data_IF_675168663070
#
_entry.id   IF_675168663070
#
_cell.length_a   1.000
_cell.length_b   1.000
_cell.length_c   1.000
_cell.angle_alpha   90.00
_cell.angle_beta   90.00
_cell.angle_gamma   90.00
#
_symmetry.space_group_name_H-M   'P 1'
#
loop_
_entity.id
_entity.type
_entity.pdbx_description
1 polymer ?
#
# COMPACT_ATOMS: atom_id res chain seq x y z
N UNK A 1 -57.46 -37.97 17.77
CA UNK A 1 -57.70 -37.09 19.10
C UNK A 1 -57.01 -36.62 19.77
N UNK A 2 -57.09 -35.33 19.67
CA UNK A 2 -55.72 -34.90 20.55
C UNK A 2 -56.43 -35.08 22.06
N UNK A 3 -55.46 -35.27 23.25
CA UNK A 3 -55.65 -35.53 24.38
C UNK A 3 -56.39 -33.89 25.17
N UNK A 4 -56.69 -32.96 24.23
CA UNK A 4 -56.88 -31.75 24.72
C UNK A 4 -58.82 -32.21 24.47
N UNK A 5 -58.63 -32.65 22.89
CA UNK A 5 -60.15 -33.03 22.77
C UNK A 5 -61.33 -33.87 23.97
N UNK A 6 -59.86 -34.68 24.51
CA UNK A 6 -60.38 -36.11 24.85
C UNK A 6 -61.29 -34.77 26.50
N UNK A 7 -60.13 -34.17 27.15
CA UNK A 7 -60.30 -33.39 28.47
C UNK A 7 -61.69 -32.88 27.99
N UNK A 8 -62.09 -31.88 26.93
CA UNK A 8 -63.24 -31.27 26.51
C UNK A 8 -64.32 -32.08 26.31
N UNK A 9 -64.35 -33.26 25.98
CA UNK A 9 -65.42 -34.28 25.59
C UNK A 9 -65.84 -34.44 27.56
N UNK A 10 -65.35 -34.79 28.36
CA UNK A 10 -65.17 -35.11 30.06
C UNK A 10 -65.82 -34.44 30.17
N UNK A 11 -65.58 -33.19 29.83
CA UNK A 11 -65.87 -31.66 30.74
C UNK A 11 -67.43 -31.39 29.73
N UNK A 12 -68.05 -31.59 28.90
CA UNK A 12 -68.92 -31.15 28.49
C UNK A 12 -69.94 -32.80 28.48
N UNK A 13 -69.41 -33.81 28.76
CA UNK A 13 -70.54 -34.74 29.32
C UNK A 13 -70.96 -34.35 31.19
N UNK A 14 -69.57 -33.60 31.93
CA UNK A 14 -70.51 -33.25 33.34
C UNK A 14 -70.98 -32.07 32.94
N UNK A 15 -71.19 -31.50 31.81
CA UNK A 15 -72.32 -30.29 31.73
C UNK A 15 -73.35 -30.64 31.16
N UNK A 16 -73.59 -32.16 30.66
CA UNK A 16 -74.69 -32.42 30.19
C UNK A 16 -75.17 -33.63 31.23
N UNK A 17 -74.69 -34.18 31.87
CA UNK A 17 -75.06 -34.18 33.76
C UNK A 17 -75.39 -33.71 34.52
N UNK A 18 -74.95 -32.53 35.24
CA UNK A 18 -75.34 -31.13 35.70
C UNK A 18 -76.73 -31.04 34.92
N UNK A 19 -76.89 -30.95 34.02
CA UNK A 19 -78.23 -29.87 33.03
C UNK A 19 -79.37 -30.95 33.15
N UNK A 20 -78.96 -32.21 33.09
CA UNK A 20 -80.09 -33.36 32.84
C UNK A 20 -80.73 -33.49 34.25
N UNK A 21 -79.84 -33.50 35.39
CA UNK A 21 -80.33 -33.33 37.25
C UNK A 21 -81.23 -32.88 37.42
N UNK A 22 -81.88 -33.38 38.49
CA UNK A 22 -83.23 -32.89 39.10
C UNK A 22 -82.70 -31.74 40.74
N UNK A 23 -83.21 -31.09 40.49
CA UNK A 23 -83.06 -29.71 42.01
C UNK A 23 -83.42 -30.45 42.58
N UNK A 24 -82.48 -30.22 43.83
CA UNK A 24 -82.21 -30.73 45.36
C UNK A 24 -83.74 -29.99 46.36
N UNK A 25 -83.95 -28.76 45.90
CA UNK A 25 -84.89 -27.77 46.46
C UNK A 25 -85.52 -27.01 45.36
N UNK A 26 -87.11 -26.21 46.05
CA UNK A 26 -87.56 -25.63 45.19
C UNK A 26 -86.61 -24.57 44.39
N UNK A 27 -85.76 -24.05 45.09
CA UNK A 27 -83.82 -23.65 44.45
C UNK A 27 -83.24 -24.17 43.33
N UNK A 28 -83.45 -23.58 42.61
CA UNK A 28 -82.21 -24.41 41.54
C UNK A 28 -80.78 -24.34 41.34
N UNK A 29 -80.21 -24.19 42.84
CA UNK A 29 -78.72 -24.16 43.26
C UNK A 29 -77.91 -25.34 43.16
N UNK A 30 -78.70 -26.36 43.91
CA UNK A 30 -78.46 -27.73 44.41
C UNK A 30 -78.76 -28.66 43.31
N UNK A 31 -77.62 -29.66 43.01
CA UNK A 31 -79.01 -30.70 42.03
C UNK A 31 -78.71 -32.29 42.34
N UNK A 32 -79.22 -33.14 41.91
CA UNK A 32 -78.99 -34.29 42.59
C UNK A 32 -78.17 -35.27 41.44
N UNK A 33 -77.21 -35.44 41.47
CA UNK A 33 -76.42 -36.62 40.59
C UNK A 33 -76.02 -37.80 41.14
N UNK A 34 -76.31 -38.57 40.15
CA UNK A 34 -75.70 -40.22 40.34
C UNK A 34 -74.25 -40.33 40.55
N UNK A 35 -73.92 -40.51 41.78
CA UNK A 35 -72.47 -40.99 42.24
C UNK A 35 -71.28 -41.77 41.52
N UNK A 36 -72.39 -42.92 41.20
CA UNK A 36 -71.73 -43.80 40.50
C UNK A 36 -71.41 -43.10 39.01
N UNK A 37 -71.95 -42.69 38.31
CA UNK A 37 -71.28 -41.97 37.18
C UNK A 37 -70.56 -40.71 36.88
N UNK A 38 -70.63 -39.76 38.01
CA UNK A 38 -69.84 -38.61 38.57
C UNK A 38 -68.87 -38.99 38.86
N UNK A 39 -68.00 -40.21 39.82
CA UNK A 39 -67.21 -40.61 39.69
C UNK A 39 -66.52 -41.05 38.81
N UNK A 40 -67.26 -41.94 37.92
CA UNK A 40 -66.79 -42.43 36.49
C UNK A 40 -66.57 -41.14 35.60
N UNK A 41 -66.65 -40.29 35.67
CA UNK A 41 -66.28 -39.42 34.60
C UNK A 41 -65.31 -38.80 35.00
N UNK A 42 -65.05 -37.85 36.69
CA UNK A 42 -64.46 -37.65 37.70
C UNK A 42 -62.56 -38.20 37.10
N UNK A 43 -62.93 -40.09 37.26
CA UNK A 43 -61.58 -41.22 37.16
C UNK A 43 -61.17 -40.82 35.43
N UNK A 44 -62.27 -40.59 34.63
CA UNK A 44 -61.73 -40.64 33.18
C UNK A 44 -61.11 -39.25 32.93
N UNK A 45 -61.66 -38.46 33.84
CA UNK A 45 -61.29 -36.75 33.88
C UNK A 45 -59.66 -36.80 34.48
N UNK A 46 -59.44 -37.76 35.34
CA UNK A 46 -57.91 -38.11 35.99
C UNK A 46 -57.12 -38.65 35.12
N UNK A 47 -57.79 -39.60 34.31
CA UNK A 47 -56.53 -40.24 33.39
C UNK A 47 -56.17 -38.93 32.12
N UNK A 48 -56.98 -38.33 31.47
CA UNK A 48 -56.92 -37.25 30.01
C UNK A 48 -56.24 -36.19 31.15
N UNK A 49 -55.83 -35.92 32.20
CA UNK A 49 -55.11 -34.94 32.55
C UNK A 49 -54.01 -35.08 33.00
N UNK A 50 -53.48 -36.50 33.41
CA UNK A 50 -52.54 -37.40 33.22
C UNK A 50 -51.39 -37.53 31.84
N UNK A 51 -52.55 -38.30 30.93
CA UNK A 51 -52.21 -38.50 29.53
C UNK A 51 -51.51 -36.61 29.06
N UNK A 52 -52.53 -36.07 29.54
CA UNK A 52 -52.10 -33.83 29.03
C UNK A 52 -50.61 -33.78 29.66
N UNK A 53 -50.24 -34.16 30.98
CA UNK A 53 -49.08 -33.74 31.39
C UNK A 53 -47.72 -34.64 31.11
N UNK A 54 -48.59 -35.81 30.84
CA UNK A 54 -47.15 -36.54 29.90
C UNK A 54 -47.01 -36.04 28.62
N UNK A 55 -47.69 -35.86 27.78
CA UNK A 55 -47.38 -35.06 26.31
C UNK A 55 -46.89 -33.17 26.69
N UNK A 56 -47.44 -33.18 27.44
CA UNK A 56 -46.00 -31.76 27.90
C UNK A 56 -45.00 -32.07 28.53
N UNK A 57 -44.35 -32.91 28.97
CA UNK A 57 -43.41 -32.76 29.26
C UNK A 57 -42.54 -33.78 27.98
N UNK A 58 -42.97 -34.62 27.18
CA UNK A 58 -42.43 -35.22 26.31
C UNK A 58 -42.43 -33.80 25.33
N UNK A 59 -43.30 -33.06 25.10
CA UNK A 59 -43.01 -31.83 24.01
C UNK A 59 -41.92 -31.10 24.63
N UNK A 60 -41.70 -30.69 25.98
CA UNK A 60 -40.93 -30.02 26.52
C UNK A 60 -39.84 -30.82 26.44
N UNK A 61 -39.50 -31.72 26.60
CA UNK A 61 -38.18 -32.74 26.99
C UNK A 61 -37.53 -32.43 25.21
N UNK A 62 -38.09 -33.17 24.06
CA UNK A 62 -38.07 -33.31 22.68
C UNK A 62 -37.14 -32.05 22.58
N UNK A 63 -38.18 -30.82 22.47
CA UNK A 63 -37.80 -29.51 22.27
C UNK A 63 -36.60 -29.11 23.00
N UNK A 64 -35.98 -29.33 23.93
CA UNK A 64 -34.69 -28.75 24.69
C UNK A 64 -33.92 -29.90 24.31
N UNK A 65 -33.94 -30.87 23.98
CA UNK A 65 -32.63 -31.91 23.69
C UNK A 65 -32.53 -31.00 22.19
N UNK A 66 -33.78 -31.09 21.28
CA UNK A 66 -33.38 -30.32 20.25
C UNK A 66 -32.75 -28.70 20.01
N UNK A 67 -33.09 -28.66 20.85
CA UNK A 67 -32.09 -27.35 20.85
C UNK A 67 -30.51 -27.47 21.68
N UNK A 68 -30.27 -28.25 22.69
CA UNK A 68 -29.24 -28.55 23.10
C UNK A 68 -28.35 -29.53 21.77
N UNK A 69 -28.58 -29.87 21.08
CA UNK A 69 -28.07 -30.64 19.70
C UNK A 69 -27.95 -29.58 19.16
N UNK A 70 -28.58 -28.03 18.65
CA UNK A 70 -29.09 -27.43 17.71
C UNK A 70 -27.79 -26.91 18.60
N UNK A 71 -27.34 -26.10 19.48
CA UNK A 71 -26.49 -25.40 19.98
C UNK A 71 -24.71 -26.04 20.00
N UNK A 72 -24.24 -27.51 20.43
CA UNK A 72 -23.83 -28.09 20.26
C UNK A 72 -22.88 -28.53 18.76
N UNK A 73 -23.68 -28.25 17.85
CA UNK A 73 -24.03 -28.03 16.18
C UNK A 73 -23.19 -26.61 15.89
N UNK A 74 -23.57 -25.67 16.58
CA UNK A 74 -23.32 -24.69 16.05
C UNK A 74 -21.93 -24.28 17.13
N UNK A 75 -21.62 -24.55 18.24
CA UNK A 75 -20.32 -24.41 18.85
C UNK A 75 -19.22 -24.93 17.83
N UNK A 76 -19.62 -26.15 17.35
CA UNK A 76 -18.44 -27.28 16.60
C UNK A 76 -18.42 -26.31 15.32
N UNK A 77 -19.20 -25.49 14.11
CA UNK A 77 -18.91 -25.18 13.53
C UNK A 77 -17.72 -23.80 13.71
N UNK A 78 -18.31 -23.25 15.08
CA UNK A 78 -17.85 -21.98 15.51
C UNK A 78 -16.13 -22.35 15.49
N UNK A 79 -16.15 -23.70 16.49
CA UNK A 79 -14.78 -23.86 16.90
C UNK A 79 -14.06 -24.46 15.38
N UNK A 80 -14.81 -25.26 14.39
CA UNK A 80 -14.12 -25.76 13.08
C UNK A 80 -13.62 -24.31 12.33
N UNK A 81 -14.54 -22.90 12.22
CA UNK A 81 -14.24 -21.99 11.44
C UNK A 81 -13.16 -21.08 12.19
N UNK A 82 -12.68 -21.34 13.56
CA UNK A 82 -12.29 -20.52 14.33
C UNK A 82 -10.39 -20.89 13.57
N UNK A 83 -10.59 -22.29 14.00
CA UNK A 83 -9.35 -22.95 14.08
C UNK A 83 -8.81 -22.90 12.11
N UNK A 84 -9.89 -23.11 11.03
CA UNK A 84 -9.28 -22.83 10.03
C UNK A 84 -8.64 -21.05 10.24
N UNK A 85 -9.77 -20.36 10.70
CA UNK A 85 -9.02 -19.04 10.34
C UNK A 85 -7.56 -18.52 11.05
N UNK A 86 -7.25 -19.52 12.37
CA UNK A 86 -5.72 -19.70 12.87
C UNK A 86 -4.70 -20.24 11.28
N UNK A 87 -5.09 -21.62 11.08
CA UNK A 87 -4.54 -21.87 10.19
C UNK A 87 -4.25 -21.53 9.20
N UNK A 88 -5.25 -20.15 8.20
CA UNK A 88 -5.31 -19.60 7.13
C UNK A 88 -4.22 -17.85 7.67
N UNK A 89 -4.17 -17.91 9.19
CA UNK A 89 -3.31 -16.52 9.52
C UNK A 89 -2.06 -17.05 9.93
N UNK A 90 -1.70 -18.39 10.31
CA UNK A 90 -0.69 -19.12 10.06
C UNK A 90 0.05 -18.90 9.27
N UNK A 91 -0.15 -19.63 7.87
CA UNK A 91 -0.25 -19.66 6.50
C UNK A 91 0.17 -17.92 5.88
N UNK A 92 -0.54 -17.33 6.16
CA UNK A 92 -0.61 -15.82 5.79
C UNK A 92 0.92 -15.13 6.32
N UNK A 93 1.01 -14.99 8.05
CA UNK A 93 2.56 -14.97 8.49
C UNK A 93 3.33 -15.72 8.02
N UNK A 94 3.62 -17.01 7.90
CA UNK A 94 4.51 -18.00 7.36
C UNK A 94 4.98 -17.36 6.01
N UNK A 95 4.07 -17.46 5.16
CA UNK A 95 4.36 -16.83 3.66
C UNK A 95 4.82 -15.37 3.22
N UNK A 96 4.52 -14.43 4.22
CA UNK A 96 4.94 -13.00 4.17
C UNK A 96 6.57 -13.52 5.11
N UNK A 97 6.45 -14.26 5.55
CA UNK A 97 7.98 -14.02 6.62
C UNK A 97 9.09 -14.71 5.26
N UNK A 98 8.67 -15.86 4.37
CA UNK A 98 9.05 -16.67 3.49
C UNK A 98 9.41 -15.48 1.85
N UNK A 99 8.57 -14.52 1.91
CA UNK A 99 8.79 -13.26 1.04
C UNK A 99 9.77 -12.41 1.37
N UNK A 100 9.44 -12.34 2.45
CA UNK A 100 10.91 -11.02 3.50
C UNK A 100 11.98 -11.17 3.15
N UNK A 101 12.53 -12.78 3.99
CA UNK A 101 13.49 -14.01 3.27
C UNK A 101 14.02 -13.89 1.77
N UNK A 102 13.24 -13.86 0.92
CA UNK A 102 13.53 -13.91 -0.22
C UNK A 102 13.72 -12.09 -1.00
N UNK A 103 13.24 -11.24 -0.16
CA UNK A 103 13.61 -9.97 -0.47
C UNK A 103 14.86 -9.57 0.29
N UNK A 104 15.21 -10.22 1.43
CA UNK A 104 16.54 -10.02 1.82
C UNK A 104 17.53 -10.88 0.54
N UNK A 105 17.41 -11.77 -0.10
CA UNK A 105 18.27 -12.48 -0.51
C UNK A 105 18.40 -11.95 -1.83
N UNK A 106 17.24 -10.94 -2.08
CA UNK A 106 17.50 -10.20 -3.49
C UNK A 106 18.21 -8.89 -2.97
N UNK A 107 18.26 -8.45 -1.83
CA UNK A 107 18.99 -7.23 -1.47
C UNK A 107 20.47 -7.87 -1.48
N UNK A 108 21.08 -8.75 -1.00
CA UNK A 108 22.21 -9.44 -0.68
C UNK A 108 22.91 -9.33 -1.90
N UNK A 109 22.40 -10.32 -2.74
CA UNK A 109 22.56 -10.51 -4.22
C UNK A 109 22.99 -9.35 -4.93
N UNK A 110 22.07 -8.06 -5.24
CA UNK A 110 22.15 -6.82 -5.29
C UNK A 110 23.35 -5.93 -4.80
N UNK A 111 23.94 -6.11 -3.50
CA UNK A 111 25.03 -5.57 -2.81
C UNK A 111 26.09 -6.37 -3.46
N UNK A 112 26.05 -7.92 -3.37
CA UNK A 112 27.53 -8.37 -3.83
C UNK A 112 27.84 -8.30 -5.73
N UNK A 113 26.93 -8.10 -6.37
CA UNK A 113 26.49 -7.72 -7.72
C UNK A 113 27.53 -5.95 -7.84
N UNK A 114 27.09 -5.42 -6.73
CA UNK A 114 27.50 -3.81 -6.58
C UNK A 114 28.83 -4.18 -6.61
N UNK A 115 29.36 -4.74 -5.32
CA UNK A 115 31.09 -4.69 -4.74
C UNK A 115 31.59 -5.28 -6.02
N UNK A 116 31.17 -6.07 -6.78
CA UNK A 116 32.21 -6.43 -8.03
C UNK A 116 31.92 -5.63 -8.93
N UNK A 117 31.29 -4.91 -9.46
CA UNK A 117 30.93 -3.42 -10.23
C UNK A 117 32.04 -2.88 -9.71
N UNK A 118 32.24 -2.56 -8.22
CA UNK A 118 33.16 -1.66 -7.96
C UNK A 118 34.43 -2.20 -7.95
N UNK A 119 34.81 -3.07 -7.74
CA UNK A 119 35.65 -4.03 -8.01
C UNK A 119 36.68 -3.86 -8.91
N UNK A 120 35.43 -3.88 -10.26
CA UNK A 120 35.92 -3.87 -11.53
C UNK A 120 36.41 -2.18 -12.16
N UNK A 121 35.53 -1.45 -11.71
CA UNK A 121 35.36 -0.23 -11.92
C UNK A 121 36.75 0.55 -10.95
N UNK A 122 36.94 -0.10 -10.06
CA UNK A 122 38.50 0.76 -9.56
C UNK A 122 39.41 -0.17 -9.72
N UNK A 123 39.37 -1.40 -10.99
CA UNK A 123 40.82 -1.71 -11.37
C UNK A 123 40.98 -1.45 -12.51
N UNK A 124 40.02 -1.06 -13.56
CA UNK A 124 39.81 -0.36 -14.94
C UNK A 124 40.60 1.07 -14.70
N UNK A 125 40.11 1.81 -13.53
CA UNK A 125 40.28 3.24 -13.13
C UNK A 125 41.50 3.14 -12.70
N UNK A 126 42.54 2.14 -12.22
CA UNK A 126 43.55 2.05 -11.55
C UNK A 126 44.73 1.79 -13.24
N UNK A 127 44.25 1.14 -14.01
CA UNK A 127 44.94 0.85 -15.14
C UNK A 127 44.86 2.41 -15.82
N UNK A 128 43.74 2.63 -16.07
CA UNK A 128 43.77 4.40 -16.60
C UNK A 128 45.13 5.44 -15.82
N UNK A 129 45.05 5.64 -15.07
CA UNK A 129 45.57 6.23 -14.16
C UNK A 129 47.02 5.36 -14.17
N UNK A 130 47.26 4.46 -14.25
CA UNK A 130 48.86 4.17 -14.77
C UNK A 130 49.11 4.35 -16.33
N UNK A 131 48.26 4.17 -17.22
CA UNK A 131 48.53 4.58 -18.76
C UNK A 131 48.33 6.30 -18.90
N UNK A 132 48.03 7.51 -17.85
CA UNK A 132 48.17 9.01 -17.73
C UNK A 132 49.75 8.86 -17.31
N UNK A 133 49.77 8.03 -15.71
CA UNK A 133 51.57 8.29 -15.53
C UNK A 133 52.40 7.67 -16.76
N UNK A 134 52.33 6.57 -17.31
CA UNK A 134 53.31 6.37 -18.50
C UNK A 134 53.20 6.99 -19.41
N UNK A 135 52.21 7.88 -19.93
CA UNK A 135 51.74 8.87 -21.17
C UNK A 135 52.64 10.16 -20.74
N UNK A 136 52.98 10.53 -19.17
CA UNK A 136 52.84 11.81 -18.29
C UNK A 136 55.06 11.51 -18.48
N UNK A 137 55.46 10.41 -18.53
CA UNK A 137 56.49 9.59 -18.19
C UNK A 137 57.56 9.66 -19.94
N UNK A 138 56.51 9.18 -20.78
CA UNK A 138 56.70 9.24 -22.28
C UNK A 138 56.63 10.99 -22.65
N UNK A 139 55.81 11.58 -22.72
CA UNK A 139 55.88 12.98 -22.25
C UNK A 139 56.76 14.10 -22.27
N UNK A 140 57.47 13.65 -20.86
CA UNK A 140 58.34 13.70 -20.19
C UNK A 140 60.13 13.82 -20.56
N UNK A 141 60.50 12.61 -20.91
CA UNK A 141 61.40 11.84 -22.11
C UNK A 141 61.53 12.52 -23.09
N UNK A 142 60.10 12.95 -23.68
CA UNK A 142 60.21 13.31 -24.86
C UNK A 142 60.71 15.12 -24.79
N UNK A 143 60.18 15.72 -23.74
CA UNK A 143 61.22 17.01 -23.65
C UNK A 143 62.03 17.33 -23.17
N UNK A 144 62.64 16.11 -22.88
CA UNK A 144 64.50 16.09 -22.27
C UNK A 144 65.09 15.57 -23.68
N UNK A 145 64.28 14.76 -24.71
CA UNK A 145 65.36 14.51 -25.72
C UNK A 145 65.53 16.35 -26.44
N UNK A 146 63.85 16.70 -26.58
CA UNK A 146 63.80 18.34 -26.50
C UNK A 146 64.83 19.00 -26.34
N UNK A 147 65.06 18.74 -25.29
CA UNK A 147 66.15 19.89 -24.83
C UNK A 147 67.77 19.55 -25.04
N UNK A 148 68.26 18.55 -25.64
CA UNK A 148 69.07 18.17 -25.89
C UNK A 148 69.48 18.77 -27.08
N UNK A 149 68.52 19.27 -28.21
CA UNK A 149 68.53 19.74 -29.37
C UNK A 149 68.92 21.25 -28.99
N UNK A 150 70.20 21.48 -28.76
CA UNK A 150 70.76 23.21 -28.50
C UNK A 150 70.47 23.63 -29.79
N UNK A 151 70.26 22.26 -31.17
CA UNK A 151 69.68 23.50 -32.20
C UNK A 151 68.53 24.45 -32.04
N UNK A 152 67.49 23.66 -31.71
CA UNK A 152 65.94 24.18 -31.18
C UNK A 152 66.12 25.38 -30.69
N UNK A 153 66.89 25.83 -29.45
CA UNK A 153 67.44 26.72 -28.69
C UNK A 153 67.96 28.30 -29.25
N UNK A 154 68.93 27.62 -30.08
CA UNK A 154 69.50 28.63 -31.07
C UNK A 154 68.71 29.13 -32.21
N UNK A 155 67.62 28.41 -32.55
CA UNK A 155 66.41 28.58 -34.00
C UNK A 155 65.34 29.64 -33.23
N UNK A 156 65.16 29.62 -32.01
CA UNK A 156 64.02 29.76 -31.09
C UNK A 156 64.66 31.64 -30.07
N UNK A 157 66.21 31.54 -30.35
CA UNK A 157 66.64 32.62 -29.85
C UNK A 157 66.73 34.01 -30.80
N UNK A 158 67.13 33.06 -32.14
CA UNK A 158 67.02 33.48 -33.51
C UNK A 158 65.73 33.95 -33.73
N UNK A 159 64.56 33.54 -33.63
CA UNK A 159 62.85 33.91 -34.06
C UNK A 159 62.86 34.89 -32.89
N UNK A 160 63.01 34.63 -31.84
CA UNK A 160 62.45 35.60 -30.73
C UNK A 160 63.44 36.74 -31.17
N UNK A 161 64.21 37.17 -31.35
CA UNK A 161 65.44 38.48 -31.92
C UNK A 161 65.13 39.12 -32.98
N UNK A 162 64.38 38.35 -34.00
CA UNK A 162 63.41 38.47 -35.18
C UNK A 162 61.93 39.05 -35.05
N UNK A 163 61.35 38.83 -34.14
CA UNK A 163 60.39 39.04 -33.38
C UNK A 163 60.24 39.94 -32.38
N UNK A 164 61.06 40.36 -32.07
CA UNK A 164 61.37 41.70 -31.10
C UNK A 164 61.61 43.06 -32.09
N UNK A 165 62.63 42.59 -33.62
CA UNK A 165 62.90 43.89 -34.33
C UNK A 165 61.36 43.60 -34.77
N UNK A 166 60.69 43.30 -35.23
CA UNK A 166 59.74 43.33 -36.15
C UNK A 166 58.30 44.08 -35.21
N UNK A 167 58.49 43.46 -33.55
CA UNK A 167 57.59 44.66 -33.01
C UNK A 167 57.99 45.94 -32.36
N UNK A 168 59.43 45.96 -32.59
CA UNK A 168 59.74 47.44 -32.54
C UNK A 168 59.52 48.24 -33.98
N UNK A 169 59.89 47.29 -35.01
CA UNK A 169 59.29 48.16 -36.63
C UNK A 169 57.76 48.17 -36.17
N UNK A 170 57.23 47.24 -36.15
CA UNK A 170 55.44 47.99 -35.86
C UNK A 170 55.36 48.54 -34.68
N UNK A 171 55.97 48.76 -33.68
CA UNK A 171 55.40 50.23 -32.80
C UNK A 171 55.89 51.14 -33.47
N UNK A 172 57.11 51.03 -33.91
CA UNK A 172 57.50 52.36 -34.86
C UNK A 172 56.26 53.27 -35.47
N UNK A 173 56.02 52.06 -36.14
CA UNK A 173 54.83 52.30 -37.71
C UNK A 173 53.64 52.87 -36.84
N UNK A 174 53.13 52.12 -35.81
CA UNK A 174 51.98 52.04 -35.05
C UNK A 174 51.87 53.89 -34.19
N UNK A 175 53.00 54.26 -33.74
CA UNK A 175 53.68 55.51 -32.88
C UNK A 175 53.12 56.65 -33.97
N UNK A 176 53.16 56.15 -35.49
CA UNK A 176 52.97 57.33 -36.47
C UNK A 176 51.27 57.08 -37.28
N UNK A 177 50.79 56.11 -36.86
CA UNK A 177 49.01 56.43 -36.76
C UNK A 177 48.38 56.30 -36.10
N UNK A 178 49.06 56.50 -34.96
CA UNK A 178 47.74 56.61 -33.86
C UNK A 178 47.87 58.23 -32.93
N UNK A 179 48.38 58.79 -33.34
CA UNK A 179 48.24 60.60 -33.58
C UNK A 179 47.06 61.25 -33.99
N UNK A 180 46.38 60.18 -34.78
CA UNK A 180 45.44 60.92 -35.30
C UNK A 180 43.97 60.57 -35.57
N UNK A 181 43.32 60.09 -33.78
CA UNK A 181 41.87 59.80 -33.75
C UNK A 181 41.66 59.21 -32.04
N UNK A 182 40.53 60.28 -31.65
CA UNK A 182 40.24 59.81 -29.98
C UNK A 182 39.53 58.82 -30.50
N UNK A 183 39.53 57.23 -29.46
CA UNK A 183 38.74 56.86 -28.82
C UNK A 183 37.58 56.98 -28.04
N UNK A 184 36.59 57.29 -28.84
CA UNK A 184 34.80 57.08 -28.58
C UNK A 184 34.54 55.61 -28.00
N UNK A 185 34.27 55.74 -26.45
CA UNK A 185 33.44 54.37 -26.23
C UNK A 185 32.07 54.12 -26.98
N UNK A 186 32.55 52.60 -27.15
CA UNK A 186 31.12 51.71 -27.46
C UNK A 186 29.81 51.41 -26.72
N UNK A 187 28.50 51.68 -26.91
CA UNK A 187 27.63 51.80 -26.28
C UNK A 187 27.28 50.34 -26.38
N UNK A 188 26.80 49.96 -24.87
CA UNK A 188 26.22 48.74 -25.06
C UNK A 188 24.72 48.51 -25.38
N UNK A 189 25.13 47.77 -26.79
CA UNK A 189 23.94 47.27 -27.73
C UNK A 189 23.79 45.84 -27.76
N UNK A 190 22.71 45.02 -27.07
CA UNK A 190 22.94 43.61 -27.33
C UNK A 190 22.81 42.97 -28.53
N UNK A 191 23.96 42.02 -28.88
CA UNK A 191 24.03 41.14 -29.96
C UNK A 191 23.38 40.58 -30.27
N UNK A 192 22.67 40.90 -31.85
CA UNK A 192 21.30 39.97 -32.52
C UNK A 192 21.80 38.85 -32.69
N UNK A 193 21.51 37.39 -32.94
CA UNK A 193 22.11 36.66 -33.55
C UNK A 193 21.58 35.83 -34.16
N UNK A 194 21.69 36.12 -35.74
CA UNK A 194 21.34 35.81 -36.99
C UNK A 194 21.60 33.97 -36.95
N UNK A 195 20.51 33.73 -36.98
CA UNK A 195 20.65 31.96 -36.84
C UNK A 195 20.41 31.44 -38.37
N UNK A 196 21.06 30.74 -38.82
CA UNK A 196 20.99 30.02 -40.27
C UNK A 196 19.91 29.26 -40.37
N UNK A 197 18.91 29.43 -41.14
CA UNK A 197 17.47 27.92 -41.45
C UNK A 197 18.24 27.35 -42.17
N UNK A 198 19.01 27.04 -43.02
CA UNK A 198 19.17 26.10 -44.02
C UNK A 198 20.11 24.73 -43.40
N UNK A 199 21.05 25.35 -42.24
CA UNK A 199 21.71 24.09 -41.63
C UNK A 199 20.52 22.56 -41.09
N UNK A 200 19.58 23.42 -40.64
CA UNK A 200 18.84 22.67 -39.88
C UNK A 200 17.76 21.34 -40.80
N UNK A 201 17.17 22.15 -42.14
CA UNK A 201 16.90 20.95 -43.12
C UNK A 201 17.69 20.23 -43.52
N UNK A 202 19.02 20.17 -43.48
CA UNK A 202 19.97 19.34 -44.01
C UNK A 202 20.24 17.90 -43.08
N UNK A 203 19.82 18.46 -41.49
CA UNK A 203 20.12 17.37 -40.66
C UNK A 203 18.32 16.75 -40.23
N UNK A 204 17.48 17.20 -40.80
CA UNK A 204 16.28 16.21 -40.85
C UNK A 204 15.75 16.53 -39.23
N UNK A 205 16.36 17.55 -38.65
CA UNK A 205 15.71 18.24 -37.44
C UNK A 205 14.57 19.68 -37.36
N UNK A 206 13.88 19.68 -36.62
CA UNK A 206 13.36 20.69 -36.79
C UNK A 206 14.10 21.90 -36.15
N UNK A 207 14.14 23.18 -36.43
CA UNK A 207 14.47 24.59 -35.96
C UNK A 207 14.07 24.74 -34.21
N UNK A 208 14.89 24.72 -33.05
CA UNK A 208 14.59 25.37 -32.16
C UNK A 208 13.98 26.54 -32.19
N UNK A 209 12.72 27.45 -32.21
CA UNK A 209 12.46 28.95 -31.72
C UNK A 209 12.12 28.19 -29.99
N UNK A 210 12.99 29.34 -29.93
CA UNK A 210 13.62 30.19 -28.33
C UNK A 210 12.36 31.33 -27.93
N UNK A 211 11.30 30.68 -26.99
CA UNK A 211 10.41 31.50 -26.16
C UNK A 211 10.00 30.69 -24.85
N UNK A 212 10.15 31.39 -23.66
CA UNK A 212 10.19 31.55 -22.50
C UNK A 212 9.06 32.49 -22.33
N UNK A 213 7.91 31.86 -20.58
CA UNK A 213 7.45 31.03 -20.21
C UNK A 213 6.18 31.27 -20.35
N UNK A 214 5.22 30.43 -20.70
CA UNK A 214 3.64 30.31 -20.46
C UNK A 214 3.53 29.23 -19.56
N UNK A 215 3.11 29.64 -18.21
CA UNK A 215 2.97 28.77 -17.11
C UNK A 215 1.59 27.73 -17.62
N UNK A 216 1.27 27.25 -18.28
CA UNK A 216 -0.20 26.62 -18.50
C UNK A 216 -0.70 25.51 -17.17
N UNK A 217 -0.89 26.34 -16.33
CA UNK A 217 -1.43 25.43 -14.59
C UNK A 217 -1.99 23.63 -15.20
N UNK A 218 -0.98 22.74 -14.93
CA UNK A 218 -0.79 21.74 -14.23
C UNK A 218 -2.83 21.44 -13.72
N UNK A 219 -3.26 20.48 -13.65
CA UNK A 219 -4.29 20.58 -12.69
C UNK A 219 -3.77 20.16 -11.53
N UNK A 220 -4.01 21.42 -10.19
CA UNK A 220 -4.49 21.07 -9.33
C UNK A 220 -4.57 19.77 -8.77
N UNK A 221 -3.81 18.74 -8.40
CA UNK A 221 -4.37 17.20 -7.97
C UNK A 221 -4.31 17.30 -6.73
N UNK A 222 -5.56 18.23 -6.16
CA UNK A 222 -5.88 18.41 -4.57
C UNK A 222 -5.71 16.86 -3.80
N UNK A 223 -4.33 16.60 -3.65
CA UNK A 223 -3.88 15.97 -2.43
C UNK A 223 -4.87 16.19 -1.19
N UNK A 224 -5.88 16.11 -0.71
CA UNK A 224 -7.02 15.94 0.60
C UNK A 224 -6.04 14.26 1.12
N UNK A 225 -4.77 14.52 2.63
CA UNK A 225 -4.21 13.69 3.07
C UNK A 225 -5.80 13.64 4.06
N UNK A 226 -6.37 12.35 3.94
CA UNK A 226 -7.05 12.38 5.43
C UNK A 226 -6.59 12.33 6.56
N UNK A 227 -6.19 13.04 6.84
CA UNK A 227 -5.57 13.16 8.25
C UNK A 227 -6.59 12.40 9.74
N UNK A 228 -7.11 11.98 9.40
CA UNK A 228 -8.16 11.12 10.42
C UNK A 228 -8.25 9.58 10.47
N UNK A 229 -7.68 9.10 9.52
CA UNK A 229 -7.08 7.67 9.61
C UNK A 229 -6.50 7.36 10.85
N UNK A 230 -7.34 6.44 11.36
CA UNK A 230 -7.15 6.17 12.77
C UNK A 230 -6.11 5.23 13.11
N UNK A 231 -4.85 5.58 11.90
CA UNK A 231 -3.25 4.99 12.07
C UNK A 231 -2.72 6.21 12.70
N UNK A 232 -3.15 7.34 13.04
CA UNK A 232 -2.17 8.30 14.31
C UNK A 232 -2.92 8.07 15.74
N UNK A 233 -3.96 7.42 15.74
CA UNK A 233 -4.97 7.24 16.85
C UNK A 233 -3.89 6.17 18.49
N UNK A 234 -3.49 5.79 17.35
CA UNK A 234 -2.28 4.73 18.75
C UNK A 234 -0.88 5.52 19.55
N UNK A 235 -1.02 7.04 18.76
CA UNK A 235 0.31 7.14 19.89
C UNK A 235 -0.38 8.08 20.91
N UNK A 236 -1.27 8.78 20.60
CA UNK A 236 -2.33 9.50 21.59
C UNK A 236 -3.08 8.70 23.24
N UNK A 237 -2.88 7.32 22.90
CA UNK A 237 -3.60 6.52 24.07
C UNK A 237 -2.15 6.21 25.24
N UNK A 238 -1.08 6.08 24.47
CA UNK A 238 0.06 5.53 25.07
C UNK A 238 0.12 7.23 26.11
N UNK A 239 -0.14 8.25 26.10
CA UNK A 239 0.23 9.38 26.90
C UNK A 239 -1.04 9.60 27.90
N UNK A 240 -2.05 9.02 27.95
CA UNK A 240 -3.33 9.21 28.66
C UNK A 240 -3.16 8.17 30.19
N UNK A 241 -2.66 7.49 30.06
CA UNK A 241 -2.13 5.85 31.00
C UNK A 241 -1.21 6.11 31.78
N UNK A 242 -0.86 7.35 32.14
CA UNK A 242 0.56 7.43 32.85
C UNK A 242 0.68 8.45 33.71
#
# INVERSE_FOLDING_TARGET
MSVQDKVERVLREFYVLYSRSEPYDKNAERVIVNKKEALALLEQLKSCMNEMMEEYEMTSNSRERGEREARRRRDDIIWDANHKAEDIYAASVLYSNEALGHIQTIIQNATDEMEKMFHTAKKEMMKQQQTVRDNQLELKSSLEDLKDTDKYRKVIEERNKEIKKKKEQDSQKKVKENTGAGMTAFPAGKPEIKVNPAYFEKIGRPVPVPDVPETKAAPELDIKVNLDAEYFRWRQKKKADG
#
